data_IF_420141183628
#
_entry.id   IF_420141183628
#
_cell.length_a   1.000
_cell.length_b   1.000
_cell.length_c   1.000
_cell.angle_alpha   90.00
_cell.angle_beta   90.00
_cell.angle_gamma   90.00
#
_symmetry.space_group_name_H-M   'P 1'
#
loop_
_entity.id
_entity.type
_entity.pdbx_description
1 polymer ?
#
# COMPACT_ATOMS: atom_id res chain seq x y z
N UNK A 1 -0.08 9.83 -16.10
CA UNK A 1 0.25 10.50 -15.31
C UNK A 1 0.83 11.96 -16.03
N UNK A 2 1.30 12.52 -14.34
CA UNK A 2 2.06 13.44 -14.52
C UNK A 2 1.05 14.41 -13.47
N UNK A 3 -0.20 14.06 -13.35
CA UNK A 3 -0.71 15.06 -12.42
C UNK A 3 -0.12 15.32 -11.37
N UNK A 4 0.20 16.45 -10.68
CA UNK A 4 0.84 16.73 -9.40
C UNK A 4 -0.07 17.25 -8.47
N UNK A 5 -0.51 17.10 -7.36
CA UNK A 5 -1.60 18.36 -6.81
C UNK A 5 -0.57 18.07 -5.24
N UNK A 6 -0.52 19.17 -4.79
CA UNK A 6 0.04 19.68 -3.40
C UNK A 6 -1.02 20.02 -2.24
N UNK A 7 -0.56 20.09 -0.80
CA UNK A 7 -0.99 20.68 -0.03
C UNK A 7 -1.58 19.20 1.03
N UNK A 8 -2.23 19.93 1.71
CA UNK A 8 -2.80 18.81 3.25
C UNK A 8 -4.37 18.58 2.62
N UNK A 9 -4.96 18.58 1.36
CA UNK A 9 -6.60 18.39 1.13
C UNK A 9 -6.56 17.02 0.93
N UNK A 10 -7.66 16.38 0.83
CA UNK A 10 -8.11 14.93 -0.09
C UNK A 10 -8.20 14.90 -1.01
N UNK A 11 -6.87 13.52 -0.99
CA UNK A 11 -6.55 14.02 -2.54
C UNK A 11 -8.13 12.61 -3.43
N UNK A 12 -8.06 12.72 -4.49
CA UNK A 12 -8.75 11.59 -5.06
C UNK A 12 -8.10 11.37 -6.74
N UNK A 13 -8.35 10.12 -7.13
CA UNK A 13 -8.14 9.72 -8.39
C UNK A 13 -6.26 10.02 -8.97
N UNK A 14 -5.75 9.55 -7.80
CA UNK A 14 -4.44 9.14 -8.30
C UNK A 14 -4.24 7.76 -8.87
N UNK A 15 -3.56 7.93 -10.30
CA UNK A 15 -3.53 7.08 -11.11
C UNK A 15 -2.34 6.76 -11.10
N UNK A 16 -2.12 5.38 -11.74
CA UNK A 16 -0.49 5.10 -11.89
C UNK A 16 0.41 6.33 -12.58
N UNK A 17 1.74 6.22 -12.18
CA UNK A 17 2.12 7.18 -12.63
C UNK A 17 2.03 8.66 -11.92
N UNK A 18 1.00 9.02 -11.81
CA UNK A 18 0.91 10.39 -11.07
C UNK A 18 1.82 10.31 -9.64
N UNK A 19 2.13 11.88 -9.54
CA UNK A 19 2.59 12.22 -8.33
C UNK A 19 1.83 13.54 -7.29
N UNK A 20 1.98 12.75 -6.39
CA UNK A 20 1.46 13.82 -5.25
C UNK A 20 2.92 14.46 -4.52
N UNK A 21 3.08 16.14 -4.91
CA UNK A 21 4.55 16.48 -4.64
C UNK A 21 4.31 16.55 -2.83
N UNK A 22 3.55 17.26 -2.74
CA UNK A 22 3.51 17.60 -1.40
C UNK A 22 1.81 17.39 -0.75
N UNK A 23 1.70 16.37 0.60
CA UNK A 23 0.17 16.15 0.80
C UNK A 23 0.81 15.98 2.45
N UNK A 24 0.40 17.03 3.20
CA UNK A 24 0.76 17.29 4.59
C UNK A 24 2.36 16.53 4.74
N UNK A 25 3.31 17.34 4.10
CA UNK A 25 4.72 16.71 4.09
C UNK A 25 5.11 15.91 3.27
N UNK A 26 4.38 14.83 2.59
CA UNK A 26 4.59 13.93 2.23
C UNK A 26 4.39 14.08 0.71
N UNK A 27 5.54 13.36 -0.46
CA UNK A 27 5.06 13.15 -1.33
C UNK A 27 5.18 11.25 -1.50
N UNK A 28 4.05 11.68 -2.34
CA UNK A 28 3.65 10.10 -2.87
C UNK A 28 3.61 9.86 -4.18
N UNK A 29 3.69 8.72 -4.85
CA UNK A 29 3.35 8.64 -6.21
C UNK A 29 3.53 7.21 -5.93
N UNK A 30 1.93 7.21 -7.17
CA UNK A 30 1.73 5.70 -7.44
C UNK A 30 2.27 5.44 -8.40
N UNK A 31 3.38 4.13 -8.14
CA UNK A 31 4.47 3.64 -9.13
C UNK A 31 3.99 2.69 -10.16
N UNK A 32 3.07 1.13 -9.57
CA UNK A 32 3.02 0.24 -10.51
C UNK A 32 2.07 -0.57 -9.66
N UNK A 33 1.57 -1.92 -10.79
CA UNK A 33 0.62 -2.87 -10.05
C UNK A 33 1.23 -4.11 -10.60
N UNK A 34 1.16 -4.74 -9.95
CA UNK A 34 1.65 -6.53 -11.17
C UNK A 34 1.06 -7.86 -10.12
N UNK A 35 0.96 -8.56 -10.98
CA UNK A 35 -0.21 -9.86 -9.92
C UNK A 35 1.08 -10.89 -9.19
N UNK A 36 0.97 -10.98 -8.08
CA UNK A 36 1.97 -12.27 -7.98
C UNK A 36 1.93 -13.46 -7.72
N UNK A 37 2.27 -14.34 -8.65
CA UNK A 37 2.10 -16.43 -9.15
C UNK A 37 2.92 -16.83 -8.27
N UNK A 38 3.34 -16.50 -7.00
CA UNK A 38 4.63 -17.15 -6.76
C UNK A 38 4.00 -18.02 -4.95
N UNK A 39 2.85 -17.11 -4.63
CA UNK A 39 1.89 -17.39 -3.88
C UNK A 39 0.36 -17.96 -4.45
N UNK A 40 0.16 -19.53 -3.88
CA UNK A 40 -1.77 -19.54 -4.13
C UNK A 40 -2.53 -18.83 -4.00
N UNK A 41 -3.04 -18.05 -4.73
CA UNK A 41 -4.65 -17.17 -4.21
C UNK A 41 -5.66 -18.48 -4.34
N UNK A 42 -6.93 -18.33 -3.31
CA UNK A 42 -8.08 -18.77 -3.81
C UNK A 42 -8.50 -19.20 -5.09
N UNK A 43 -9.14 -20.31 -5.01
CA UNK A 43 -9.82 -20.37 -6.49
C UNK A 43 -10.87 -19.31 -7.42
N UNK A 44 -10.36 -19.01 -8.27
CA UNK A 44 -11.32 -17.69 -8.97
C UNK A 44 -10.31 -16.56 -8.52
N UNK A 45 -9.45 -16.04 -7.82
CA UNK A 45 -9.20 -14.82 -7.57
C UNK A 45 -7.50 -15.00 -7.95
N UNK A 46 -7.00 -13.55 -7.77
CA UNK A 46 -5.44 -13.44 -8.04
C UNK A 46 -4.95 -12.35 -6.74
N UNK A 47 -3.90 -12.38 -6.48
CA UNK A 47 -2.83 -11.34 -5.59
C UNK A 47 -2.68 -10.63 -6.72
N UNK A 48 -2.77 -8.96 -6.24
CA UNK A 48 -2.71 -7.76 -6.98
C UNK A 48 -1.48 -7.17 -6.08
N UNK A 49 -0.21 -6.91 -6.31
CA UNK A 49 0.57 -5.81 -5.92
C UNK A 49 0.41 -4.12 -5.78
N UNK A 50 0.51 -3.31 -5.08
CA UNK A 50 0.20 -1.74 -5.93
C UNK A 50 1.51 -1.75 -4.92
N UNK A 51 2.35 -0.73 -5.63
CA UNK A 51 3.69 -0.56 -5.38
C UNK A 51 3.65 1.27 -5.08
N UNK A 52 3.73 1.80 -4.13
CA UNK A 52 3.21 3.25 -3.59
C UNK A 52 4.83 3.63 -3.10
N UNK A 53 5.91 4.95 -3.36
CA UNK A 53 6.89 5.27 -3.22
C UNK A 53 6.20 6.83 -1.75
N UNK A 54 6.92 6.76 -1.15
CA UNK A 54 6.20 7.89 -0.33
C UNK A 54 8.24 8.39 0.22
N UNK A 55 8.19 9.94 0.15
CA UNK A 55 9.18 10.80 0.58
C UNK A 55 8.74 11.67 1.82
N UNK A 56 9.31 11.44 2.97
CA UNK A 56 9.51 12.62 3.82
C UNK A 56 9.79 13.81 3.42
N UNK A 57 9.21 15.25 3.14
CA UNK A 57 10.13 16.66 2.73
C UNK A 57 9.74 17.13 3.73
N UNK A 58 9.90 16.97 4.69
CA UNK A 58 10.12 17.67 6.23
C UNK A 58 11.25 17.39 6.31
N UNK A 59 11.94 18.63 7.31
CA UNK A 59 13.05 18.74 8.02
C UNK A 59 13.54 17.83 9.18
N UNK A 60 12.39 17.92 9.51
CA UNK A 60 12.68 17.64 11.41
C UNK A 60 11.52 17.05 12.36
N UNK A 61 10.36 16.33 10.90
CA UNK A 61 9.19 15.46 11.09
C UNK A 61 9.47 14.35 10.91
N UNK A 62 9.11 13.36 11.58
CA UNK A 62 8.81 11.52 11.24
C UNK A 62 7.35 11.55 10.92
N UNK A 63 7.36 10.39 10.53
CA UNK A 63 5.88 10.04 10.21
C UNK A 63 5.54 8.41 10.05
N UNK A 64 4.99 8.25 10.45
CA UNK A 64 4.11 6.90 10.62
C UNK A 64 3.70 6.79 9.64
N UNK A 65 3.96 6.27 8.49
CA UNK A 65 3.09 5.65 7.09
C UNK A 65 2.55 5.00 7.38
N UNK A 66 2.42 3.74 8.15
CA UNK A 66 1.26 2.53 7.99
C UNK A 66 1.29 1.75 9.38
N UNK A 67 0.09 2.12 10.16
CA UNK A 67 0.41 1.83 11.04
C UNK A 67 0.12 0.20 11.11
N UNK A 68 0.28 -0.68 11.93
CA UNK A 68 0.10 -1.96 11.67
C UNK A 68 0.16 -2.31 12.93
N UNK A 69 -0.87 -3.50 13.26
CA UNK A 69 -1.03 -3.95 14.52
C UNK A 69 -0.40 -5.65 14.54
N UNK A 70 1.01 -5.60 15.05
CA UNK A 70 1.51 -7.05 14.59
C UNK A 70 1.05 -8.24 15.71
N UNK A 71 0.64 -7.50 16.86
CA UNK A 71 -0.17 -8.38 18.21
C UNK A 71 -1.27 -8.94 17.09
N UNK A 72 -1.98 -8.38 16.72
CA UNK A 72 -3.33 -8.37 16.31
C UNK A 72 -3.02 -9.76 15.04
N UNK A 73 -2.58 -9.64 14.38
CA UNK A 73 -1.76 -10.32 13.69
C UNK A 73 -1.25 -11.59 13.25
N UNK A 74 -0.53 -11.44 14.16
CA UNK A 74 0.46 -13.23 15.12
C UNK A 74 -0.94 -13.51 15.88
N UNK A 75 -2.09 -12.98 16.34
CA UNK A 75 -3.04 -13.93 17.30
C UNK A 75 -4.07 -14.69 16.31
N UNK A 76 -4.15 -13.79 15.27
CA UNK A 76 -5.48 -14.01 14.19
C UNK A 76 -4.77 -15.04 13.52
N UNK A 77 -2.84 -14.85 13.06
CA UNK A 77 -2.58 -15.16 11.69
C UNK A 77 -1.11 -15.97 12.43
N UNK A 78 -1.25 -17.01 13.20
CA UNK A 78 0.29 -17.13 14.06
C UNK A 78 1.05 -18.04 13.38
N UNK A 79 0.77 -19.08 11.81
CA UNK A 79 1.53 -19.83 11.32
C UNK A 79 0.38 -20.25 10.29
N UNK A 80 0.33 -19.78 9.06
CA UNK A 80 -0.65 -20.40 8.19
C UNK A 80 -0.04 -21.67 7.21
N UNK A 81 -1.49 -22.56 7.85
CA UNK A 81 -1.29 -23.76 6.85
C UNK A 81 -1.07 -23.76 5.57
N UNK A 82 -0.36 -24.60 4.60
CA UNK A 82 -0.19 -24.40 3.21
C UNK A 82 -1.77 -24.13 2.76
N UNK A 83 -2.84 -24.97 2.79
CA UNK A 83 -3.95 -25.30 2.53
C UNK A 83 -4.85 -24.28 2.47
N UNK A 84 -4.84 -23.06 3.65
CA UNK A 84 -5.26 -22.13 4.05
C UNK A 84 -4.81 -20.85 3.30
N UNK A 85 -5.47 -20.28 2.33
CA UNK A 85 -5.19 -19.72 1.53
C UNK A 85 -5.62 -17.41 2.21
N UNK A 86 -6.15 -17.84 3.07
CA UNK A 86 -6.28 -16.59 3.94
C UNK A 86 -5.27 -16.11 4.77
N UNK A 87 -4.79 -17.26 5.29
CA UNK A 87 -3.95 -17.03 6.19
C UNK A 87 -2.38 -16.96 5.51
N UNK A 88 -2.58 -17.56 4.46
CA UNK A 88 -0.88 -17.61 3.46
C UNK A 88 -1.17 -15.89 2.82
N UNK A 89 -2.29 -15.25 2.78
CA UNK A 89 -2.46 -14.09 2.43
C UNK A 89 -2.00 -12.69 3.22
N UNK A 90 -2.69 -13.24 4.29
CA UNK A 90 -1.90 -12.30 5.62
C UNK A 90 -0.33 -12.56 5.98
N UNK A 91 0.22 -13.46 5.71
CA UNK A 91 1.43 -13.97 5.86
C UNK A 91 2.20 -13.26 4.51
N UNK A 92 1.76 -12.67 3.67
CA UNK A 92 2.58 -12.15 2.47
C UNK A 92 2.66 -10.32 3.07
N UNK A 93 1.45 -10.07 3.53
CA UNK A 93 1.28 -8.60 3.61
C UNK A 93 0.18 -8.36 4.92
N UNK A 94 1.02 -7.75 5.91
CA UNK A 94 0.64 -7.19 7.66
C UNK A 94 -0.85 -6.49 7.16
N UNK A 95 -1.54 -6.64 8.49
CA UNK A 95 -3.04 -6.01 7.92
C UNK A 95 -2.75 -4.54 8.42
N UNK A 96 -2.51 -3.20 8.03
CA UNK A 96 -2.82 -2.20 8.56
C UNK A 96 -4.11 -1.57 8.15
N UNK A 97 -4.56 -0.44 9.36
CA UNK A 97 -5.93 0.10 9.70
C UNK A 97 -5.49 1.50 8.44
N UNK A 98 -4.15 2.19 8.08
CA UNK A 98 -4.31 3.03 7.33
C UNK A 98 -4.83 2.94 6.30
N UNK A 99 -5.14 1.60 5.13
CA UNK A 99 -5.80 0.92 3.71
C UNK A 99 -6.55 0.90 4.00
N UNK A 100 -7.59 0.83 3.07
CA UNK A 100 -8.78 0.44 2.98
C UNK A 100 -8.64 0.40 1.28
N UNK A 101 -9.86 -0.86 0.45
CA UNK A 101 -9.87 -1.13 -0.62
C UNK A 101 -10.74 -1.43 -1.00
N UNK A 102 -11.27 -1.51 -2.27
CA UNK A 102 -12.29 -1.82 -3.30
C UNK A 102 -12.11 -2.22 -4.44
N UNK A 103 -12.97 -3.60 -5.01
CA UNK A 103 -12.76 -4.14 -6.34
C UNK A 103 -14.32 -4.03 -7.08
N UNK A 104 -14.18 -3.20 -7.89
CA UNK A 104 -15.94 -3.34 -8.45
C UNK A 104 -16.54 -3.10 -7.60
N UNK A 105 -16.72 -2.41 -6.76
CA UNK A 105 -17.35 -1.83 -6.03
C UNK A 105 -17.61 -2.30 -4.88
N UNK A 106 -17.08 -3.05 -4.55
CA UNK A 106 -16.83 -4.91 -3.23
C UNK A 106 -15.71 -4.13 -2.30
N UNK A 107 -15.70 -4.42 -1.16
CA UNK A 107 -14.49 -4.27 -0.23
C UNK A 107 -14.25 -5.16 -0.42
N UNK A 108 -12.45 -5.11 -0.54
CA UNK A 108 -11.62 -6.37 -0.08
C UNK A 108 -10.37 -6.13 0.81
N UNK A 109 -9.47 -7.13 1.25
CA UNK A 109 -8.73 -7.14 1.95
C UNK A 109 -7.25 -6.52 1.71
N UNK A 110 -7.36 -5.64 1.94
CA UNK A 110 -5.86 -4.59 2.00
C UNK A 110 -4.79 -4.79 3.12
N UNK A 111 -3.52 -5.68 2.95
CA UNK A 111 -2.22 -5.59 3.54
C UNK A 111 -1.40 -4.87 2.76
N UNK A 112 -0.07 -4.56 3.98
CA UNK A 112 0.94 -3.32 3.46
C UNK A 112 2.31 -4.01 3.86
N UNK A 113 2.49 -4.30 3.06
CA UNK A 113 4.53 -4.45 3.56
C UNK A 113 5.26 -2.67 2.90
N UNK A 114 5.73 -2.61 4.29
CA UNK A 114 6.66 -1.29 4.29
C UNK A 114 7.85 -1.58 4.43
N UNK A 115 8.80 -0.87 3.26
CA UNK A 115 10.29 -0.95 3.97
C UNK A 115 10.78 0.34 3.47
N UNK A 116 11.45 0.70 4.52
CA UNK A 116 12.22 2.35 4.29
C UNK A 116 13.52 2.04 4.49
N UNK A 117 13.74 2.71 3.21
CA UNK A 117 15.18 2.79 2.34
C UNK A 117 16.22 3.93 3.16
N UNK A 118 17.25 3.74 3.92
CA UNK A 118 18.38 4.33 4.29
C UNK A 118 19.38 4.42 3.72
N UNK A 119 19.88 5.81 2.91
CA UNK A 119 20.73 6.05 2.05
C UNK A 119 22.08 6.32 2.37
N UNK A 120 22.44 6.27 3.64
CA UNK A 120 23.43 6.55 4.41
C UNK A 120 24.03 4.83 4.45
N UNK A 121 23.31 3.87 4.92
CA UNK A 121 24.03 2.63 4.77
C UNK A 121 23.48 1.52 3.76
N UNK A 122 22.65 2.10 2.58
CA UNK A 122 22.49 1.62 1.65
C UNK A 122 21.48 0.16 2.19
N UNK A 123 20.43 0.22 3.31
CA UNK A 123 19.69 -0.55 4.07
C UNK A 123 18.66 -0.80 3.77
N UNK A 124 17.41 -1.48 3.83
CA UNK A 124 16.27 -1.45 3.94
C UNK A 124 15.55 -1.59 5.29
N UNK A 125 14.94 -1.53 6.18
CA UNK A 125 14.24 -1.86 7.22
C UNK A 125 12.64 -1.84 7.23
N UNK A 126 11.78 -2.56 7.92
CA UNK A 126 10.63 -2.70 7.99
C UNK A 126 10.34 -1.76 9.31
N UNK A 127 10.78 -0.89 9.80
CA UNK A 127 10.62 0.41 10.28
C UNK A 127 9.18 0.92 9.24
N UNK A 128 7.90 1.31 10.27
CA UNK A 128 7.26 2.30 9.82
C UNK A 128 7.15 3.87 10.08
N UNK A 129 8.25 4.17 10.81
CA UNK A 129 8.22 5.26 11.06
C UNK A 129 9.73 5.87 10.11
N UNK A 130 9.22 6.93 8.97
CA UNK A 130 9.58 7.30 7.80
C UNK A 130 10.36 8.97 8.48
N UNK A 131 11.61 9.02 8.73
CA UNK A 131 12.63 10.14 9.11
C UNK A 131 12.50 11.57 8.06
N UNK A 132 12.94 12.52 8.32
CA UNK A 132 12.69 13.58 7.98
C UNK A 132 13.81 13.04 6.43
N UNK A 133 13.55 13.52 5.49
CA UNK A 133 14.11 13.16 4.08
C UNK A 133 14.24 12.03 3.38
N UNK A 134 14.08 10.94 4.27
CA UNK A 134 13.71 9.73 4.14
C UNK A 134 12.70 9.24 2.87
N UNK A 135 13.25 8.29 2.32
CA UNK A 135 12.09 7.60 1.40
C UNK A 135 10.94 5.87 1.76
N UNK A 136 10.13 5.85 1.56
CA UNK A 136 9.17 4.50 1.88
C UNK A 136 8.70 4.26 0.75
N UNK A 137 8.80 2.33 0.93
CA UNK A 137 8.04 1.95 0.01
C UNK A 137 6.87 1.08 0.70
N UNK A 138 5.76 1.24 -0.21
CA UNK A 138 4.61 1.04 0.39
C UNK A 138 4.48 0.00 -0.53
N UNK A 139 3.93 -1.16 -0.42
CA UNK A 139 3.50 -2.81 -1.41
C UNK A 139 2.49 -2.85 -0.78
N UNK A 140 1.22 -2.61 -1.04
CA UNK A 140 -0.29 -3.10 -0.78
C UNK A 140 -0.22 -4.00 -1.44
N UNK A 141 -0.79 -5.39 -0.53
CA UNK A 141 -1.14 -6.64 -0.96
C UNK A 141 -3.04 -7.06 -1.11
N UNK A 142 -3.52 -7.35 -2.05
CA UNK A 142 -4.72 -7.16 -2.10
C UNK A 142 -5.33 -8.58 -2.92
N UNK A 143 -6.23 -9.32 -2.56
CA UNK A 143 -7.11 -10.46 -2.98
C UNK A 143 -8.26 -10.16 -3.84
N UNK A 144 -8.33 -10.37 -5.10
CA UNK A 144 -9.19 -10.21 -5.83
C UNK A 144 -9.96 -11.13 -6.74
N UNK A 145 -11.19 -10.74 -7.42
CA UNK A 145 -11.49 -11.85 -8.41
C UNK A 145 -10.67 -11.43 -9.73
N UNK A 146 -10.71 -12.94 -10.10
CA UNK A 146 -10.20 -12.68 -11.32
C UNK A 146 -10.98 -12.34 -12.40
N UNK A 147 -10.17 -11.17 -13.39
CA UNK A 147 -11.28 -10.80 -13.81
C UNK A 147 -11.87 -9.16 -13.49
N UNK A 148 -11.74 -8.69 -12.61
CA UNK A 148 -12.05 -7.63 -12.06
C UNK A 148 -11.54 -6.40 -12.82
N UNK A 149 -12.07 -5.45 -12.78
CA UNK A 149 -12.11 -4.10 -13.98
C UNK A 149 -11.28 -2.99 -13.18
N UNK A 150 -12.16 -2.64 -12.35
CA UNK A 150 -11.11 -1.44 -11.12
C UNK A 150 -11.11 -1.64 -9.48
N UNK A 151 -10.10 -1.05 -9.77
CA UNK A 151 -9.32 -1.15 -8.29
C UNK A 151 -9.63 0.65 -7.41
N UNK A 152 -10.04 0.52 -6.45
CA UNK A 152 -9.69 1.75 -5.30
C UNK A 152 -9.06 1.08 -4.42
N UNK A 153 -7.98 2.07 -3.68
CA UNK A 153 -7.49 2.10 -2.26
C UNK A 153 -7.21 3.31 -1.86
N UNK A 154 -8.13 3.46 -0.76
CA UNK A 154 -8.22 5.28 0.15
C UNK A 154 -6.82 4.76 1.16
N UNK A 155 -6.03 5.49 1.56
CA UNK A 155 -4.67 5.68 2.12
C UNK A 155 -5.53 6.90 3.10
N UNK A 156 -5.54 6.47 4.56
CA UNK A 156 -5.66 7.13 5.85
C UNK A 156 -4.58 7.09 6.60
N UNK A 157 -3.36 7.71 6.57
CA UNK A 157 -2.71 7.47 6.90
C UNK A 157 -2.62 8.44 8.69
N UNK A 158 -2.35 7.61 9.89
CA UNK A 158 -2.66 8.61 11.62
C UNK A 158 -2.18 10.57 11.03
N UNK A 159 -1.11 10.30 10.64
CA UNK A 159 -0.55 11.36 10.80
C UNK A 159 -1.54 12.70 10.04
N UNK A 160 -2.61 12.35 9.73
CA UNK A 160 -3.05 12.88 8.54
C UNK A 160 -4.86 12.20 8.68
N UNK A 161 -5.56 11.87 9.78
CA UNK A 161 -6.07 10.61 9.96
C UNK A 161 -7.22 11.78 9.57
N UNK A 162 -7.58 13.16 9.19
CA UNK A 162 -8.98 14.07 8.33
C UNK A 162 -8.72 14.09 7.25
N UNK A 163 -7.59 13.69 6.31
CA UNK A 163 -7.32 13.24 5.05
C UNK A 163 -6.98 12.26 4.73
N UNK A 164 -7.52 12.22 3.13
CA UNK A 164 -7.46 10.56 2.54
C UNK A 164 -6.59 10.75 1.41
N UNK A 165 -6.20 9.97 0.72
CA UNK A 165 -5.74 9.89 -0.70
C UNK A 165 -6.25 8.33 -1.13
N UNK A 166 -7.18 8.49 -2.20
CA UNK A 166 -7.58 7.61 -3.02
C UNK A 166 -6.41 7.40 -4.58
N UNK A 167 -6.40 6.08 -4.44
CA UNK A 167 -5.49 5.37 -5.67
C UNK A 167 -6.60 4.70 -6.75
N UNK A 168 -6.91 5.19 -8.04
CA UNK A 168 -7.74 4.60 -8.46
C UNK A 168 -6.83 3.67 -9.86
N UNK A 169 -7.26 2.30 -10.27
CA UNK A 169 -6.49 1.51 -10.85
C UNK A 169 -7.42 0.86 -11.92
N UNK A 170 -6.92 0.51 -12.90
CA UNK A 170 -7.34 -0.65 -13.69
C UNK A 170 -6.95 -1.94 -13.87
N UNK A 171 -7.42 -3.13 -14.51
CA UNK A 171 -6.73 -4.13 -14.85
C UNK A 171 -5.79 -4.07 -15.91
N UNK A 172 -6.05 -2.93 -16.97
CA UNK A 172 -4.99 -2.73 -17.95
C UNK A 172 -3.81 -1.82 -17.17
N UNK A 173 -3.66 -1.61 -15.80
CA UNK A 173 -2.55 -0.92 -15.18
C UNK A 173 -1.82 -1.86 -15.01
N UNK A 174 -1.83 -3.39 -14.79
CA UNK A 174 -1.48 -4.42 -14.12
C UNK A 174 -0.20 -5.14 -15.24
N UNK A 175 0.89 -4.82 -14.83
CA UNK A 175 1.96 -5.81 -15.44
C UNK A 175 2.18 -7.42 -15.11
N UNK A 176 1.74 -8.11 -15.82
CA UNK A 176 1.53 -9.25 -15.48
C UNK A 176 2.85 -10.40 -15.93
N UNK A 177 3.64 -11.08 -15.27
CA UNK A 177 4.26 -11.86 -15.26
C UNK A 177 3.84 -13.20 -16.53
#
# INVERSE_FOLDING_TARGET
GGCQQNGSATIVDVKVGDKVSNWNGLGVQLTSLFNIDTAPAQAGYEYIAVLVTVVNRTKNQTFNIGAQNLAEINAAYPVPPQENVDANFHALAAASTDFSASCDGQSVECGANISLYNSNSQTFSDSTNLPPQGTGYLQLMLMVPKGWKQLSVTYMPTFAADKTMTFVMTAADVTRA
#
